data_IF_950201510671
#
_entry.id   IF_950201510671
#
_cell.length_a   1.000
_cell.length_b   1.000
_cell.length_c   1.000
_cell.angle_alpha   90.00
_cell.angle_beta   90.00
_cell.angle_gamma   90.00
#
_symmetry.space_group_name_H-M   'P 1'
#
loop_
_entity.id
_entity.type
_entity.pdbx_description
1 polymer ?
#
# COMPACT_ATOMS: atom_id res chain seq x y z
N UNK A 1 2.20 15.77 -40.99
CA UNK A 1 3.57 15.13 -40.23
C UNK A 1 3.41 15.91 -38.68
N UNK A 2 2.15 15.36 -37.63
CA UNK A 2 2.22 16.09 -36.68
C UNK A 2 1.92 14.51 -35.62
N UNK A 3 2.75 15.08 -34.88
CA UNK A 3 4.06 13.49 -33.70
C UNK A 3 2.22 13.44 -33.16
N UNK A 4 1.82 11.87 -33.56
CA UNK A 4 1.12 10.82 -33.26
C UNK A 4 2.59 10.56 -31.54
N UNK A 5 2.03 11.04 -30.80
CA UNK A 5 2.59 10.82 -29.19
C UNK A 5 1.69 9.31 -28.42
N UNK A 6 1.57 8.85 -29.62
CA UNK A 6 0.95 7.58 -28.44
C UNK A 6 1.57 7.46 -27.08
N UNK A 7 0.72 8.02 -26.49
CA UNK A 7 0.58 7.63 -25.19
C UNK A 7 0.36 6.04 -25.32
N UNK A 8 1.78 5.50 -25.39
CA UNK A 8 1.52 4.15 -24.75
C UNK A 8 1.23 3.78 -23.13
N UNK A 9 -0.14 3.89 -22.83
CA UNK A 9 -0.67 3.37 -22.04
C UNK A 9 0.32 2.16 -22.17
N UNK A 10 0.99 2.31 -21.31
CA UNK A 10 1.98 0.79 -21.40
C UNK A 10 1.02 0.21 -20.16
N UNK A 11 0.35 -0.58 -20.85
CA UNK A 11 0.00 -1.93 -20.11
C UNK A 11 1.30 -2.90 -19.44
N UNK A 12 1.86 -2.09 -18.64
CA UNK A 12 2.53 -3.22 -17.92
C UNK A 12 1.99 -3.61 -16.89
N UNK A 13 1.44 -5.45 -17.61
CA UNK A 13 1.14 -6.16 -16.88
C UNK A 13 2.19 -6.35 -15.55
N UNK A 14 1.77 -5.51 -14.35
CA UNK A 14 2.95 -6.01 -13.29
C UNK A 14 2.67 -7.13 -12.56
N UNK A 15 3.03 -8.18 -13.15
CA UNK A 15 3.14 -9.54 -12.98
C UNK A 15 4.58 -9.85 -11.68
N UNK A 16 3.75 -9.62 -10.24
CA UNK A 16 4.63 -9.83 -9.24
C UNK A 16 5.31 -10.96 -9.77
N UNK A 17 6.91 -10.72 -9.80
CA UNK A 17 7.50 -12.26 -10.30
C UNK A 17 8.11 -12.82 -9.02
N UNK A 18 8.05 -14.36 -8.66
CA UNK A 18 7.98 -14.93 -7.60
C UNK A 18 7.46 -15.08 -6.91
N UNK A 19 5.47 -15.22 -6.86
CA UNK A 19 4.55 -14.77 -5.49
C UNK A 19 4.91 -15.64 -4.19
N UNK A 20 6.16 -15.50 -3.47
CA UNK A 20 6.13 -15.70 -2.52
C UNK A 20 5.20 -15.51 -1.82
N UNK A 21 4.61 -16.61 -0.43
CA UNK A 21 3.13 -15.56 0.27
C UNK A 21 3.57 -15.85 1.09
N UNK A 22 3.18 -15.08 2.26
CA UNK A 22 3.14 -15.27 3.92
C UNK A 22 1.44 -15.44 4.22
N UNK A 23 1.47 -16.19 5.56
CA UNK A 23 0.07 -16.34 6.09
C UNK A 23 -0.67 -15.15 6.87
N UNK A 24 -1.62 -15.08 7.24
CA UNK A 24 -2.06 -14.38 8.09
C UNK A 24 -1.42 -14.24 9.51
N UNK A 25 -1.01 -15.65 10.41
CA UNK A 25 -0.58 -15.58 11.36
C UNK A 25 1.14 -15.24 11.06
N UNK A 26 1.56 -15.34 10.60
CA UNK A 26 3.64 -15.13 10.43
C UNK A 26 2.57 -13.30 10.43
N UNK A 27 1.95 -12.90 9.60
CA UNK A 27 1.63 -11.21 9.14
C UNK A 27 1.15 -10.68 11.17
N UNK A 28 0.14 -11.37 11.79
CA UNK A 28 0.19 -11.07 12.71
C UNK A 28 0.90 -10.93 14.12
N UNK A 29 2.10 -11.72 13.83
CA UNK A 29 2.95 -12.06 14.40
C UNK A 29 4.18 -10.95 14.44
N UNK A 30 4.52 -10.90 13.42
CA UNK A 30 5.46 -9.72 12.98
C UNK A 30 4.86 -8.41 13.11
N UNK A 31 3.50 -7.99 13.60
CA UNK A 31 2.60 -7.13 13.55
C UNK A 31 2.42 -6.70 14.76
N UNK A 32 2.48 -7.95 15.80
CA UNK A 32 2.55 -8.28 17.26
C UNK A 32 3.88 -8.04 17.68
N UNK A 33 4.85 -8.14 17.12
CA UNK A 33 6.12 -7.68 17.59
C UNK A 33 6.62 -6.10 17.26
N UNK A 34 6.06 -5.81 16.46
CA UNK A 34 6.35 -3.97 16.22
C UNK A 34 4.83 -3.18 17.23
N UNK A 35 4.52 -3.82 17.91
CA UNK A 35 3.72 -3.20 19.10
C UNK A 35 2.78 -2.73 18.63
N UNK A 36 1.78 -3.07 17.29
CA UNK A 36 0.76 -2.36 16.62
C UNK A 36 -0.47 -2.92 17.77
N UNK A 37 -1.31 -1.91 18.33
CA UNK A 37 -2.40 -1.66 19.52
C UNK A 37 -3.53 -2.97 18.85
N UNK A 38 -3.94 -2.40 17.68
CA UNK A 38 -5.46 -3.12 16.71
C UNK A 38 -4.71 -3.91 15.55
N UNK A 39 -5.46 -4.80 15.07
CA UNK A 39 -5.16 -5.37 13.96
C UNK A 39 -6.42 -5.89 13.78
N UNK A 40 -6.67 -5.84 12.13
CA UNK A 40 -7.93 -6.71 11.43
C UNK A 40 -6.84 -7.18 9.80
N UNK A 41 -7.32 -8.28 10.38
CA UNK A 41 -6.24 -9.27 9.12
C UNK A 41 -7.46 -10.33 8.30
N UNK A 42 -7.64 -10.17 7.05
CA UNK A 42 -8.89 -10.92 7.00
C UNK A 42 -8.77 -11.60 5.93
N UNK A 43 -7.96 -11.80 5.40
CA UNK A 43 -7.30 -12.69 4.17
C UNK A 43 -6.52 -13.95 4.90
N UNK A 44 -6.52 -15.53 4.49
CA UNK A 44 -5.46 -16.09 4.98
C UNK A 44 -3.96 -16.34 4.67
N UNK A 45 -3.82 -15.45 3.07
CA UNK A 45 -2.31 -15.42 2.74
C UNK A 45 -2.22 -14.14 1.97
N UNK A 46 -1.24 -13.67 2.22
CA UNK A 46 -0.61 -12.57 0.82
C UNK A 46 0.41 -12.96 0.13
N UNK A 47 0.33 -12.33 -0.79
CA UNK A 47 1.34 -12.17 -1.52
C UNK A 47 2.50 -10.90 -1.23
N UNK A 48 3.87 -11.52 -0.90
CA UNK A 48 5.00 -10.66 -1.17
C UNK A 48 5.31 -9.48 -2.38
N UNK A 49 5.44 -8.52 -2.43
CA UNK A 49 6.04 -8.03 -3.45
C UNK A 49 7.80 -7.01 -2.71
N UNK A 50 8.70 -7.15 -3.48
CA UNK A 50 9.90 -6.78 -3.42
C UNK A 50 9.52 -5.08 -3.83
N UNK A 51 10.54 -4.36 -2.67
CA UNK A 51 10.17 -3.11 -2.53
C UNK A 51 10.44 -2.36 -3.74
N UNK A 52 10.87 -2.95 -5.02
CA UNK A 52 11.33 -2.10 -5.82
C UNK A 52 10.37 -2.03 -6.54
N UNK A 53 9.29 -3.13 -7.54
CA UNK A 53 8.21 -3.41 -7.60
C UNK A 53 6.96 -2.78 -6.97
N UNK A 54 6.72 -2.83 -5.40
CA UNK A 54 5.82 -1.95 -4.88
C UNK A 54 5.99 -0.53 -5.12
N UNK A 55 7.07 0.06 -5.35
CA UNK A 55 7.59 1.49 -5.76
C UNK A 55 6.91 1.81 -7.04
N UNK A 56 7.36 1.30 -8.09
CA UNK A 56 7.01 1.01 -9.72
C UNK A 56 5.43 1.37 -9.33
N UNK A 57 4.80 0.18 -8.65
CA UNK A 57 3.34 0.01 -8.86
C UNK A 57 2.41 1.60 -8.55
N UNK A 58 3.30 2.21 -7.12
CA UNK A 58 2.81 3.11 -6.38
C UNK A 58 2.96 4.49 -7.43
N UNK A 59 3.94 4.50 -7.78
CA UNK A 59 4.59 5.63 -9.28
C UNK A 59 3.75 5.74 -10.35
N UNK A 60 2.96 4.42 -10.81
CA UNK A 60 1.69 4.27 -12.02
C UNK A 60 0.56 5.09 -11.20
N UNK A 61 0.44 4.87 -10.15
CA UNK A 61 -0.73 5.43 -9.40
C UNK A 61 -0.30 7.00 -9.38
N UNK A 62 0.91 6.98 -9.38
CA UNK A 62 0.76 8.99 -9.25
C UNK A 62 0.51 9.56 -10.29
N UNK A 63 0.23 8.81 -11.26
CA UNK A 63 0.09 9.21 -12.87
C UNK A 63 -1.58 9.32 -12.69
N UNK A 64 -2.41 8.97 -12.15
CA UNK A 64 -3.52 8.71 -11.99
C UNK A 64 -4.20 10.07 -10.78
N UNK A 65 -5.84 10.36 -11.08
CA UNK A 65 -6.48 11.13 -10.18
C UNK A 65 -6.60 11.39 -8.30
N UNK A 66 -6.22 10.61 -7.79
CA UNK A 66 -5.99 10.86 -6.47
C UNK A 66 -4.63 11.63 -6.11
N UNK A 67 -3.79 11.84 -7.23
CA UNK A 67 -2.79 13.02 -7.14
C UNK A 67 -2.70 14.00 -7.11
N UNK A 68 -3.85 14.46 -7.99
CA UNK A 68 -4.43 15.93 -8.62
C UNK A 68 -5.45 16.20 -7.54
N UNK A 69 -6.16 15.45 -6.13
CA UNK A 69 -6.80 16.04 -5.38
C UNK A 69 -6.29 17.04 -4.89
N UNK A 70 -6.86 17.70 -4.01
CA UNK A 70 -6.61 18.77 -2.72
C UNK A 70 -6.83 18.35 -1.52
N UNK A 71 -6.12 18.38 -0.68
CA UNK A 71 -6.59 18.24 0.88
C UNK A 71 -7.16 18.93 1.15
N UNK A 72 -8.82 18.05 1.68
CA UNK A 72 -9.46 19.05 1.98
C UNK A 72 -9.92 18.48 3.85
N UNK A 73 -9.86 19.33 4.55
CA UNK A 73 -9.59 18.76 5.87
C UNK A 73 -11.13 18.23 6.46
N UNK A 74 -11.32 16.86 7.00
CA UNK A 74 -12.31 16.02 7.11
C UNK A 74 -13.69 15.77 6.12
N UNK A 75 -13.30 16.21 4.66
CA UNK A 75 -13.65 15.76 3.25
C UNK A 75 -12.85 14.59 2.47
N UNK A 76 -11.80 15.39 2.64
CA UNK A 76 -10.92 14.00 1.34
C UNK A 76 -9.25 14.54 2.73
N UNK A 77 -8.97 13.97 3.29
CA UNK A 77 -7.78 13.62 4.41
C UNK A 77 -7.08 12.56 4.20
N UNK A 78 -6.24 12.06 4.94
CA UNK A 78 -5.38 11.30 5.17
C UNK A 78 -6.11 9.54 4.94
N UNK A 79 -7.13 10.23 5.76
CA UNK A 79 -7.55 8.45 5.49
C UNK A 79 -8.85 8.28 4.31
N UNK A 80 -9.04 8.85 3.55
CA UNK A 80 -9.65 9.12 2.29
C UNK A 80 -8.55 9.05 1.25
N UNK A 81 -7.34 9.57 1.43
CA UNK A 81 -6.16 9.34 0.67
C UNK A 81 -5.97 7.85 0.29
N UNK A 82 -6.01 6.70 2.02
CA UNK A 82 -5.30 5.80 1.96
C UNK A 82 -6.59 4.60 1.45
N UNK A 83 -7.33 4.98 2.28
CA UNK A 83 -8.64 4.27 1.37
C UNK A 83 -8.70 4.13 0.18
N UNK A 84 -8.69 5.19 -0.78
CA UNK A 84 -8.67 4.87 -2.39
C UNK A 84 -7.56 4.52 -2.63
N UNK A 85 -6.44 4.41 -2.49
CA UNK A 85 -5.43 3.96 -2.79
C UNK A 85 -5.42 2.13 -2.35
N UNK A 86 -5.85 2.02 -1.50
CA UNK A 86 -5.60 0.48 -1.14
C UNK A 86 -7.18 -0.09 -2.22
N UNK A 87 -8.34 0.65 -1.99
CA UNK A 87 -8.96 0.24 -3.23
C UNK A 87 -8.66 -0.05 -4.24
N UNK A 88 -7.86 0.64 -4.99
CA UNK A 88 -6.99 0.94 -5.90
C UNK A 88 -6.10 -0.63 -6.37
N UNK A 89 -5.33 -0.72 -5.31
CA UNK A 89 -4.46 -2.06 -5.76
C UNK A 89 -5.37 -2.88 -5.23
N UNK A 90 -6.24 -3.56 -4.47
CA UNK A 90 -7.70 -4.35 -4.98
C UNK A 90 -8.36 -4.72 -6.42
N UNK A 91 -8.85 -3.43 -7.10
CA UNK A 91 -8.85 -3.70 -7.87
C UNK A 91 -8.29 -3.93 -8.99
N UNK A 92 -6.51 -3.70 -8.95
CA UNK A 92 -5.69 -4.12 -10.01
C UNK A 92 -5.81 -5.20 -9.77
N UNK A 93 -5.25 -5.78 -8.98
CA UNK A 93 -5.17 -7.43 -8.39
C UNK A 93 -6.08 -8.20 -8.88
N UNK A 94 -7.47 -7.68 -8.87
CA UNK A 94 -8.96 -8.51 -9.01
C UNK A 94 -8.42 -8.40 -10.68
N UNK A 95 -8.43 -7.46 -11.46
CA UNK A 95 -8.20 -7.28 -12.73
C UNK A 95 -6.84 -8.48 -13.70
N UNK A 96 -5.62 -8.14 -12.79
CA UNK A 96 -4.99 -9.60 -13.07
C UNK A 96 -4.78 -10.86 -12.90
N UNK A 97 -6.23 -10.91 -12.35
CA UNK A 97 -6.33 -12.68 -11.58
C UNK A 97 -5.63 -13.07 -10.42
N UNK A 98 -5.06 -12.28 -10.00
CA UNK A 98 -3.80 -12.57 -8.83
C UNK A 98 -4.59 -13.71 -7.96
N UNK A 99 -4.08 -14.58 -7.29
CA UNK A 99 -4.97 -15.71 -6.41
C UNK A 99 -5.06 -14.98 -5.06
N UNK A 100 -4.08 -14.34 -4.43
CA UNK A 100 -4.04 -13.68 -3.51
C UNK A 100 -4.01 -12.44 -3.41
N UNK A 101 -4.21 -11.14 -2.44
CA UNK A 101 -3.91 -9.99 -2.37
C UNK A 101 -2.47 -10.06 -1.89
N UNK A 102 -1.93 -8.70 -2.19
CA UNK A 102 -0.58 -7.91 -2.04
C UNK A 102 -0.65 -7.83 -0.43
N UNK A 103 0.29 -8.41 0.43
CA UNK A 103 0.74 -7.61 1.42
C UNK A 103 0.79 -6.50 1.78
N UNK A 104 -0.77 -5.52 1.40
CA UNK A 104 -1.11 -4.03 1.49
C UNK A 104 -1.82 -3.83 1.72
N UNK A 105 -2.05 -2.81 2.76
CA UNK A 105 -3.40 -2.24 3.75
C UNK A 105 -3.10 -1.04 4.13
N UNK A 106 -3.81 -0.40 5.41
CA UNK A 106 -4.36 0.83 5.71
C UNK A 106 -3.43 0.50 7.16
N UNK A 107 -3.11 1.72 7.45
CA UNK A 107 -2.33 2.29 8.88
C UNK A 107 -2.72 3.22 9.75
N UNK A 108 -2.73 3.40 10.92
CA UNK A 108 -3.48 4.50 11.50
C UNK A 108 -1.63 4.33 12.40
N UNK A 109 -0.87 5.30 12.90
CA UNK A 109 0.03 6.14 13.24
C UNK A 109 -0.87 7.14 14.07
N UNK A 110 0.12 7.20 15.63
CA UNK A 110 0.24 8.37 16.03
C UNK A 110 1.64 8.86 16.21
N UNK A 111 1.75 10.19 15.55
CA UNK A 111 2.63 11.37 15.34
C UNK A 111 2.00 12.53 16.28
N UNK A 112 1.88 13.68 16.35
CA UNK A 112 1.57 14.81 16.93
C UNK A 112 -0.04 15.02 16.87
N UNK A 113 -0.28 14.62 15.91
CA UNK A 113 -1.56 14.02 15.56
C UNK A 113 -1.80 12.49 14.98
N UNK A 114 -2.87 12.02 15.06
CA UNK A 114 -3.23 10.54 14.10
C UNK A 114 -3.48 11.05 12.64
N UNK A 115 -2.35 10.00 12.12
CA UNK A 115 -2.23 9.96 10.57
C UNK A 115 -2.17 8.57 9.46
N UNK A 116 -3.56 8.89 8.91
CA UNK A 116 -3.68 7.54 8.22
C UNK A 116 -2.28 7.03 6.83
N UNK A 117 -2.27 6.13 6.78
CA UNK A 117 -1.47 5.95 5.81
C UNK A 117 -2.00 4.70 5.24
N UNK A 118 -0.62 4.09 4.40
CA UNK A 118 -0.74 2.76 3.57
C UNK A 118 0.34 1.79 4.01
N UNK A 119 0.72 0.98 3.99
CA UNK A 119 1.47 0.14 4.54
C UNK A 119 1.64 -1.20 3.92
N UNK A 120 3.01 -2.09 3.29
CA UNK A 120 3.08 -2.99 2.87
C UNK A 120 4.05 -3.88 3.24
N UNK A 121 4.31 -4.97 3.01
CA UNK A 121 5.72 -5.81 4.03
C UNK A 121 6.28 -6.59 2.56
N UNK A 122 7.38 -6.22 2.47
CA UNK A 122 8.33 -6.82 1.63
C UNK A 122 8.77 -8.41 1.48
N UNK A 123 9.16 -8.91 0.43
CA UNK A 123 9.99 -10.44 0.62
C UNK A 123 10.84 -10.59 1.50
N UNK A 124 11.86 -9.28 1.88
CA UNK A 124 12.60 -9.59 2.82
C UNK A 124 11.87 -9.37 4.43
N UNK A 125 10.84 -9.62 4.16
CA UNK A 125 9.97 -9.35 5.49
C UNK A 125 9.86 -7.67 6.28
N UNK A 126 10.35 -7.21 5.68
CA UNK A 126 10.48 -5.49 6.13
C UNK A 126 9.03 -5.29 5.82
N UNK A 127 8.73 -4.17 6.44
CA UNK A 127 7.99 -3.36 6.86
C UNK A 127 7.78 -1.88 6.23
N UNK A 128 6.56 -1.26 5.59
CA UNK A 128 7.21 -0.07 4.78
C UNK A 128 5.78 0.69 5.03
N UNK A 129 6.10 1.88 5.16
CA UNK A 129 4.66 3.07 5.52
C UNK A 129 4.74 3.89 4.27
N UNK A 130 3.62 4.43 3.47
CA UNK A 130 4.04 5.00 2.66
C UNK A 130 2.59 6.08 2.37
N UNK A 131 2.69 7.44 2.29
CA UNK A 131 2.23 8.25 2.24
C UNK A 131 1.20 8.55 0.65
N UNK A 132 0.46 8.46 0.76
CA UNK A 132 -0.30 8.49 -0.31
C UNK A 132 -0.80 10.07 -0.75
N UNK A 133 -0.71 10.79 0.05
CA UNK A 133 -0.88 12.88 -0.11
C UNK A 133 0.29 12.79 -0.78
N UNK A 134 1.71 12.98 0.16
CA UNK A 134 2.82 13.21 0.44
C UNK A 134 3.63 12.58 -1.05
N UNK A 135 3.40 11.43 -1.07
CA UNK A 135 3.97 10.04 -2.40
C UNK A 135 5.25 9.98 -1.40
N UNK A 136 5.11 9.73 -0.55
CA UNK A 136 6.53 9.62 0.95
C UNK A 136 6.44 7.98 1.13
N UNK A 137 7.83 7.04 0.76
CA UNK A 137 7.66 5.75 1.16
C UNK A 137 9.13 5.67 2.53
N UNK A 138 8.27 5.18 3.57
CA UNK A 138 9.04 4.91 4.54
C UNK A 138 9.68 4.20 5.64
N UNK A 139 10.46 3.48 5.47
CA UNK A 139 10.75 2.35 6.21
C UNK A 139 10.30 1.71 8.09
N UNK A 140 9.42 1.34 8.50
CA UNK A 140 9.05 1.19 9.88
C UNK A 140 10.19 1.30 11.09
N UNK A 141 9.99 1.93 12.18
CA UNK A 141 10.79 2.70 12.78
C UNK A 141 10.39 2.13 14.29
N UNK A 142 10.95 1.57 15.26
CA UNK A 142 10.67 0.79 16.65
C UNK A 142 9.78 2.15 17.51
N UNK A 143 10.25 3.29 16.66
CA UNK A 143 9.51 4.33 17.80
C UNK A 143 8.04 4.38 17.03
N UNK A 144 7.94 4.21 15.87
CA UNK A 144 6.40 4.48 15.44
C UNK A 144 5.53 3.81 16.08
N UNK A 145 4.44 4.75 16.48
CA UNK A 145 3.26 3.65 17.56
C UNK A 145 2.16 3.60 16.72
N UNK A 146 2.01 2.21 16.40
CA UNK A 146 1.20 1.81 15.65
C UNK A 146 -0.37 1.86 16.00
N UNK A 147 -1.07 2.49 16.17
CA UNK A 147 -2.43 1.97 16.83
C UNK A 147 -3.22 1.15 16.24
N UNK A 148 -3.69 1.16 14.15
CA UNK A 148 -4.52 0.52 14.11
C UNK A 148 -3.74 -0.09 12.60
N UNK A 149 -3.94 -1.06 12.25
CA UNK A 149 -4.01 -2.21 11.04
C UNK A 149 -5.05 -2.79 10.37
N UNK A 150 -5.32 -2.45 9.02
CA UNK A 150 -6.37 -3.17 8.09
C UNK A 150 -5.48 -4.03 7.05
N UNK A 151 -5.88 -5.44 6.59
CA UNK A 151 -5.37 -5.38 5.64
C UNK A 151 -6.51 -6.79 5.53
#
# INVERSE_FOLDING_TARGET
MKTIITILILLFSFQVSGQETITSDIVNTMLKEKQCKFRLINDEKYLLVNKHEMKLLLEVRSQSYIHQKDFFSNIFDCDDFALILHAWIRERQYKENQKYPIAFGEVIIQKKVKHSLNFFITTDLELYFYDAQLNELTKYNKDTNILFIKM
#
